data_IF_528670431760
#
_entry.id   IF_528670431760
#
_cell.length_a   1.000
_cell.length_b   1.000
_cell.length_c   1.000
_cell.angle_alpha   90.00
_cell.angle_beta   90.00
_cell.angle_gamma   90.00
#
_symmetry.space_group_name_H-M   'P 1'
#
loop_
_entity.id
_entity.type
_entity.pdbx_description
1 polymer ?
#
# COMPACT_ATOMS: atom_id res chain seq x y z
N UNK A 1 -58.30 -28.84 11.27
CA UNK A 1 -58.28 -27.27 10.88
C UNK A 1 -57.91 -27.04 9.43
N UNK A 2 -58.64 -27.04 8.50
CA UNK A 2 -59.25 -26.40 7.15
C UNK A 2 -57.74 -25.85 6.58
N UNK A 3 -57.17 -26.22 5.77
CA UNK A 3 -57.18 -26.13 3.96
C UNK A 3 -56.54 -24.83 3.80
N UNK A 4 -56.55 -25.00 2.47
CA UNK A 4 -55.75 -25.17 1.34
C UNK A 4 -54.58 -24.53 0.70
N UNK A 5 -53.60 -24.76 0.66
CA UNK A 5 -52.73 -23.67 -0.78
C UNK A 5 -52.32 -24.86 -1.84
N UNK A 6 -53.10 -24.46 -3.01
CA UNK A 6 -52.64 -24.79 -4.33
C UNK A 6 -52.27 -23.70 -5.19
N UNK A 7 -51.74 -24.22 -5.97
CA UNK A 7 -50.65 -23.18 -6.74
C UNK A 7 -51.49 -22.98 -8.30
N UNK A 8 -50.95 -22.15 -8.90
CA UNK A 8 -51.24 -21.65 -10.40
C UNK A 8 -49.64 -21.98 -11.35
N UNK A 9 -50.16 -22.67 -12.02
CA UNK A 9 -48.79 -22.84 -13.28
C UNK A 9 -48.94 -22.43 -14.78
N UNK A 10 -47.36 -22.11 -15.40
CA UNK A 10 -47.35 -21.59 -16.70
C UNK A 10 -48.37 -21.76 -17.69
N UNK A 11 -48.44 -21.03 -18.60
CA UNK A 11 -48.33 -20.82 -19.98
C UNK A 11 -47.01 -20.28 -20.91
N UNK A 12 -46.17 -21.18 -21.51
CA UNK A 12 -45.52 -20.27 -22.54
C UNK A 12 -45.97 -20.63 -23.92
N UNK A 13 -45.40 -19.52 -24.81
CA UNK A 13 -46.14 -19.83 -26.13
C UNK A 13 -44.77 -18.92 -26.77
N UNK A 14 -44.03 -19.62 -27.81
CA UNK A 14 -43.57 -19.27 -29.14
C UNK A 14 -44.11 -18.80 -30.14
N UNK A 15 -43.83 -18.00 -31.03
CA UNK A 15 -44.28 -18.19 -32.21
C UNK A 15 -43.43 -16.92 -33.43
N UNK A 16 -42.95 -17.66 -34.46
CA UNK A 16 -41.87 -17.22 -35.27
C UNK A 16 -41.86 -15.64 -35.89
N UNK A 17 -40.56 -15.45 -36.55
CA UNK A 17 -40.64 -14.02 -37.74
C UNK A 17 -41.37 -13.81 -38.85
N UNK A 18 -42.03 -12.65 -38.89
CA UNK A 18 -41.75 -12.05 -40.85
C UNK A 18 -41.08 -11.00 -41.14
N UNK A 19 -40.38 -10.40 -42.28
CA UNK A 19 -39.79 -9.30 -41.95
C UNK A 19 -40.75 -8.37 -42.79
N UNK A 20 -40.14 -6.96 -42.48
CA UNK A 20 -40.08 -6.34 -44.11
C UNK A 20 -39.56 -4.90 -43.88
N UNK A 21 -38.75 -4.66 -44.73
CA UNK A 21 -37.56 -3.42 -45.02
C UNK A 21 -38.47 -2.08 -45.81
N UNK A 22 -37.76 -1.18 -45.41
CA UNK A 22 -37.53 0.07 -45.70
C UNK A 22 -36.29 0.93 -45.20
N UNK A 23 -35.56 1.45 -46.69
CA UNK A 23 -34.59 2.13 -46.86
C UNK A 23 -33.87 3.43 -46.33
N UNK A 24 -32.97 3.58 -45.88
CA UNK A 24 -31.83 4.73 -46.01
C UNK A 24 -31.81 5.90 -45.08
N UNK A 25 -31.05 6.35 -44.20
CA UNK A 25 -30.42 7.23 -44.35
C UNK A 25 -29.27 7.34 -43.56
N UNK A 26 -27.92 7.51 -44.11
CA UNK A 26 -26.51 8.24 -43.14
C UNK A 26 -26.74 9.32 -42.33
N UNK A 27 -25.88 8.20 -41.36
CA UNK A 27 -25.07 9.05 -40.15
C UNK A 27 -24.11 8.36 -39.75
N UNK A 28 -23.05 8.96 -40.76
CA UNK A 28 -21.62 8.37 -40.33
C UNK A 28 -21.13 8.75 -39.10
N UNK A 29 -21.22 7.61 -37.53
CA UNK A 29 -20.72 7.54 -36.54
C UNK A 29 -19.00 7.54 -37.19
N UNK A 30 -18.30 8.27 -36.41
CA UNK A 30 -16.98 7.83 -36.72
C UNK A 30 -17.03 6.50 -35.43
N UNK A 31 -16.18 5.94 -35.89
CA UNK A 31 -15.45 4.35 -35.33
C UNK A 31 -15.22 4.67 -33.93
N UNK A 32 -15.82 3.95 -32.62
CA UNK A 32 -15.55 4.38 -31.38
C UNK A 32 -14.58 3.51 -31.74
N UNK A 33 -13.34 4.41 -31.45
CA UNK A 33 -11.81 3.54 -30.75
C UNK A 33 -12.09 3.26 -29.55
N UNK A 34 -11.93 1.72 -29.30
CA UNK A 34 -12.33 1.33 -27.75
C UNK A 34 -10.70 1.65 -27.40
N UNK A 35 -10.16 3.14 -26.74
CA UNK A 35 -9.80 3.63 -26.04
C UNK A 35 -9.28 2.28 -24.66
N UNK A 36 -8.34 1.61 -25.10
CA UNK A 36 -7.97 0.48 -23.29
C UNK A 36 -8.76 1.22 -22.32
N UNK A 37 -9.76 0.64 -22.11
CA UNK A 37 -10.47 1.11 -20.43
C UNK A 37 -9.08 0.57 -19.56
N UNK A 38 -8.74 1.78 -19.12
CA UNK A 38 -7.91 1.79 -17.75
C UNK A 38 -9.09 1.01 -16.77
N UNK A 39 -8.37 0.32 -16.78
CA UNK A 39 -9.17 -1.13 -15.48
C UNK A 39 -9.66 0.08 -13.72
N UNK A 40 -11.01 -0.45 -13.37
CA UNK A 40 -11.00 0.66 -12.51
C UNK A 40 -10.40 0.60 -11.08
N UNK A 41 -9.30 -0.54 -11.45
CA UNK A 41 -8.39 -0.76 -10.36
C UNK A 41 -6.81 -0.37 -10.36
N UNK A 42 -7.03 0.11 -11.85
CA UNK A 42 -5.19 0.87 -12.26
C UNK A 42 -5.01 1.56 -11.46
N UNK A 43 -4.08 1.64 -9.82
CA UNK A 43 -3.62 2.58 -9.48
C UNK A 43 -2.67 3.48 -10.27
N UNK A 44 -3.52 4.92 -10.44
CA UNK A 44 -2.73 5.73 -11.12
C UNK A 44 -2.01 6.55 -10.39
N UNK A 45 -0.63 6.55 -10.48
CA UNK A 45 0.66 6.94 -9.65
C UNK A 45 0.74 8.32 -9.87
N UNK A 46 0.26 8.95 -11.06
CA UNK A 46 0.31 10.11 -11.40
C UNK A 46 -1.09 10.98 -10.41
N UNK A 47 -2.04 10.55 -10.22
CA UNK A 47 -3.19 10.71 -9.46
C UNK A 47 -2.88 11.05 -7.36
N UNK A 48 -1.93 10.21 -7.40
CA UNK A 48 -1.05 10.29 -5.64
C UNK A 48 -0.06 11.61 -5.64
N UNK A 49 0.17 12.17 -7.00
CA UNK A 49 1.01 13.60 -6.96
C UNK A 49 0.15 14.59 -7.71
N UNK A 50 -0.85 14.13 -8.05
CA UNK A 50 -1.55 15.62 -8.81
C UNK A 50 -2.78 16.02 -8.04
N UNK A 51 -3.36 15.15 -7.44
CA UNK A 51 -4.47 15.71 -6.47
C UNK A 51 -4.28 16.91 -6.03
N UNK A 52 -3.75 18.22 -5.96
CA UNK A 52 -2.90 18.99 -5.71
C UNK A 52 -3.50 20.01 -5.54
N UNK A 53 -5.31 19.78 -5.91
CA UNK A 53 -6.12 21.06 -5.50
C UNK A 53 -7.36 20.93 -4.52
N UNK A 54 -7.27 19.58 -4.61
CA UNK A 54 -8.71 18.84 -3.78
C UNK A 54 -8.96 18.91 -2.21
N UNK A 55 -7.33 19.31 -1.57
CA UNK A 55 -7.27 18.65 0.07
C UNK A 55 -6.49 20.00 0.52
N UNK A 56 -6.96 20.46 1.55
CA UNK A 56 -6.42 22.13 2.28
C UNK A 56 -5.44 21.32 3.48
N UNK A 57 -5.57 20.66 4.44
CA UNK A 57 -4.84 19.99 4.85
C UNK A 57 -3.99 18.56 4.87
N UNK A 58 -2.95 17.96 5.63
CA UNK A 58 -2.25 16.64 5.37
C UNK A 58 -2.04 16.38 6.68
N UNK A 59 -1.97 15.08 6.83
CA UNK A 59 -2.01 14.38 8.16
C UNK A 59 -0.49 13.94 8.53
N UNK A 60 0.83 14.53 9.91
CA UNK A 60 1.48 14.08 9.87
C UNK A 60 2.35 12.88 10.30
N UNK A 61 2.95 11.82 10.31
CA UNK A 61 3.01 10.27 11.37
C UNK A 61 4.67 10.73 11.94
N UNK A 62 5.10 9.91 12.86
CA UNK A 62 6.31 9.62 12.68
C UNK A 62 6.21 7.84 12.79
N UNK A 63 6.74 7.63 12.01
CA UNK A 63 7.09 5.95 11.44
C UNK A 63 8.48 5.48 12.14
N UNK A 64 8.87 4.26 12.97
CA UNK A 64 9.91 4.03 13.47
C UNK A 64 9.36 2.71 13.47
N UNK A 65 10.72 1.84 13.21
CA UNK A 65 11.18 0.16 13.00
C UNK A 65 11.13 0.00 14.47
N UNK A 66 10.54 -0.62 15.76
CA UNK A 66 10.91 -1.32 16.44
C UNK A 66 11.77 -1.54 17.44
N UNK A 67 12.38 -2.49 17.09
CA UNK A 67 13.30 -3.35 17.12
C UNK A 67 14.88 -2.60 16.88
N UNK A 68 14.87 -1.98 16.17
CA UNK A 68 16.07 -1.23 15.74
C UNK A 68 16.43 0.18 16.21
N UNK A 69 17.55 -0.20 17.22
CA UNK A 69 17.88 0.83 18.12
C UNK A 69 19.00 1.50 17.92
N UNK A 70 19.88 0.98 17.33
CA UNK A 70 21.81 1.58 17.27
C UNK A 70 21.45 1.46 15.44
N UNK A 71 22.03 2.57 14.71
CA UNK A 71 21.24 3.89 15.25
C UNK A 71 19.07 3.21 15.22
N UNK A 72 18.67 4.43 15.95
CA UNK A 72 17.50 3.94 15.60
C UNK A 72 16.99 4.54 13.97
N UNK A 73 15.87 3.69 13.69
CA UNK A 73 15.81 4.25 11.65
C UNK A 73 13.74 4.65 12.12
N UNK A 74 13.84 6.24 11.44
CA UNK A 74 12.56 6.41 11.54
C UNK A 74 12.29 7.78 10.59
N UNK A 75 11.45 7.83 10.26
CA UNK A 75 10.80 8.65 9.06
C UNK A 75 9.31 9.64 9.92
N UNK A 76 9.58 10.87 9.99
CA UNK A 76 8.53 11.55 9.88
C UNK A 76 7.91 11.97 8.48
N UNK A 77 6.94 12.35 8.36
CA UNK A 77 6.53 12.37 6.90
C UNK A 77 4.63 13.03 7.16
N UNK A 78 4.58 13.44 6.22
CA UNK A 78 3.34 14.16 5.74
C UNK A 78 2.47 14.06 4.51
N UNK A 79 1.15 13.34 4.52
CA UNK A 79 0.49 12.74 3.70
C UNK A 79 0.03 13.34 3.26
N UNK A 80 -1.46 13.80 2.31
CA UNK A 80 -2.16 13.85 2.22
C UNK A 80 -3.76 13.73 2.86
N UNK A 81 -4.89 14.55 3.18
CA UNK A 81 -5.62 14.29 4.31
C UNK A 81 -6.63 13.23 3.79
N UNK A 82 -6.72 12.99 2.44
CA UNK A 82 -7.49 11.99 2.14
C UNK A 82 -6.59 10.89 1.46
N UNK A 83 -5.55 10.44 2.42
CA UNK A 83 -5.02 8.94 2.05
C UNK A 83 -5.90 7.77 2.51
N UNK A 84 -5.88 7.00 1.47
CA UNK A 84 -6.14 5.71 1.98
C UNK A 84 -5.19 5.23 2.94
N UNK A 85 -5.48 3.89 3.76
CA UNK A 85 -4.35 2.94 4.09
C UNK A 85 -3.03 2.58 3.09
N UNK A 86 -3.76 2.32 1.92
CA UNK A 86 -2.81 1.57 0.98
C UNK A 86 -2.23 2.63 0.28
N UNK A 87 -2.59 3.96 0.09
CA UNK A 87 -1.75 5.16 -0.42
C UNK A 87 -0.85 5.52 0.99
N UNK A 88 -0.68 5.19 2.01
CA UNK A 88 0.20 5.20 3.07
C UNK A 88 0.73 3.92 2.99
N UNK A 89 0.72 3.10 2.82
CA UNK A 89 1.56 2.17 3.00
C UNK A 89 2.60 2.16 1.40
N UNK A 90 2.06 2.80 0.29
CA UNK A 90 2.81 3.22 -0.70
C UNK A 90 4.08 3.67 0.08
N UNK A 91 3.95 5.22 1.15
CA UNK A 91 4.53 6.20 1.17
C UNK A 91 5.59 6.35 2.26
N UNK A 92 4.90 4.95 2.92
CA UNK A 92 5.78 4.15 4.19
C UNK A 92 6.85 3.04 3.26
N UNK A 93 6.86 2.41 2.17
CA UNK A 93 7.56 1.69 0.96
C UNK A 93 8.33 2.87 0.64
N UNK A 94 8.02 3.94 0.05
CA UNK A 94 8.82 4.67 -0.35
C UNK A 94 10.12 5.41 0.39
N UNK A 95 9.37 5.99 1.62
CA UNK A 95 10.27 6.67 2.76
C UNK A 95 11.20 5.72 3.43
N UNK A 96 11.35 4.43 3.47
CA UNK A 96 12.02 3.08 3.88
C UNK A 96 13.33 2.57 2.85
N UNK A 97 12.70 2.89 1.81
CA UNK A 97 13.60 2.38 1.00
C UNK A 97 13.24 0.78 0.48
N UNK A 98 11.90 0.36 0.19
CA UNK A 98 11.62 -0.87 0.34
C UNK A 98 10.83 -0.96 -1.20
N UNK A 99 10.41 -1.43 -1.63
CA UNK A 99 10.39 -2.14 -2.89
C UNK A 99 8.67 -2.77 -2.92
N UNK A 100 7.60 -3.14 -2.11
CA UNK A 100 6.43 -3.02 -1.94
C UNK A 100 6.42 -4.84 -2.77
N UNK A 101 7.20 -5.32 -1.93
CA UNK A 101 7.49 -7.07 -2.46
C UNK A 101 6.63 -8.14 -1.92
N UNK A 102 6.47 -7.52 -0.66
CA UNK A 102 5.67 -8.54 0.20
C UNK A 102 4.47 -8.46 1.09
N UNK A 103 3.88 -9.06 1.40
CA UNK A 103 2.60 -9.10 2.37
C UNK A 103 2.76 -7.57 3.61
N UNK A 104 1.63 -7.41 3.82
CA UNK A 104 1.66 -5.96 5.17
C UNK A 104 -0.05 -5.67 5.98
N UNK A 105 0.28 -5.89 6.71
CA UNK A 105 -1.21 -5.05 8.06
C UNK A 105 -0.71 -4.19 8.47
N UNK A 106 -2.01 -3.22 8.89
CA UNK A 106 -1.98 -2.51 9.85
C UNK A 106 -2.75 -2.80 10.74
N UNK A 107 -2.12 -2.86 12.21
CA UNK A 107 -3.22 -3.07 13.03
C UNK A 107 -3.83 -2.13 14.29
N UNK A 108 -4.92 -1.39 14.09
CA UNK A 108 -5.78 -0.82 14.75
C UNK A 108 -5.88 -0.97 16.49
N UNK A 109 -6.16 -0.09 17.04
CA UNK A 109 -6.63 -0.41 18.88
C UNK A 109 -7.97 -1.46 18.19
N UNK A 110 -8.24 -1.91 19.45
CA UNK A 110 -9.52 -2.44 19.84
C UNK A 110 -9.67 -4.39 18.83
N UNK A 111 -8.36 -4.43 18.06
CA UNK A 111 -8.21 -5.81 17.14
C UNK A 111 -8.68 -6.01 15.74
N UNK A 112 -8.87 -4.56 15.28
CA UNK A 112 -9.19 -4.29 13.50
C UNK A 112 -7.90 -5.05 12.75
N UNK A 113 -7.68 -5.80 11.83
CA UNK A 113 -6.94 -5.11 10.92
C UNK A 113 -7.15 -4.18 9.40
N UNK A 114 -6.71 -3.44 9.11
CA UNK A 114 -6.67 -3.28 7.61
C UNK A 114 -5.54 -3.23 6.83
N UNK A 115 -5.93 -3.90 5.30
CA UNK A 115 -4.79 -4.89 4.47
C UNK A 115 -5.72 -4.93 3.81
N UNK A 116 -5.25 -6.21 2.84
CA UNK A 116 -5.47 -6.40 1.70
C UNK A 116 -6.36 -8.33 2.30
N UNK A 117 -7.70 -7.86 2.38
CA UNK A 117 -8.62 -9.07 2.37
C UNK A 117 -8.32 -10.53 1.77
N UNK A 118 -7.96 -10.42 0.23
CA UNK A 118 -7.68 -11.74 0.08
C UNK A 118 -6.68 -12.09 0.15
N UNK A 119 -5.62 -11.17 0.74
CA UNK A 119 -4.19 -11.81 1.36
C UNK A 119 -4.50 -12.15 3.13
N UNK A 120 -4.89 -11.69 3.43
CA UNK A 120 -5.50 -11.80 5.11
C UNK A 120 -6.13 -13.26 5.49
N UNK A 121 -7.47 -13.45 4.46
CA UNK A 121 -8.02 -14.62 4.49
C UNK A 121 -7.46 -15.79 4.39
N UNK A 122 -6.16 -15.90 3.99
CA UNK A 122 -5.16 -17.32 3.92
C UNK A 122 -4.70 -17.50 4.73
N UNK A 123 -4.57 -16.49 6.05
CA UNK A 123 -4.07 -16.61 7.37
C UNK A 123 -5.42 -16.37 8.66
N UNK A 124 -6.52 -16.21 8.11
CA UNK A 124 -7.12 -15.38 8.80
C UNK A 124 -8.38 -16.61 9.44
N UNK A 125 -8.33 -17.99 8.68
CA UNK A 125 -8.73 -19.08 9.50
C UNK A 125 -8.78 -19.22 10.65
N UNK A 126 -7.65 -18.50 11.23
CA UNK A 126 -7.06 -19.13 12.46
C UNK A 126 -7.48 -17.69 13.97
N UNK A 127 -7.88 -16.43 13.17
CA UNK A 127 -7.51 -15.60 14.12
C UNK A 127 -8.84 -14.99 14.36
N UNK A 128 -10.03 -15.06 13.61
CA UNK A 128 -11.48 -13.95 14.09
C UNK A 128 -11.33 -12.51 13.98
N UNK A 129 -10.91 -11.82 13.11
CA UNK A 129 -10.18 -10.45 13.34
C UNK A 129 -11.01 -9.95 11.85
N UNK A 130 -11.51 -8.98 12.28
CA UNK A 130 -12.28 -8.57 10.94
C UNK A 130 -11.26 -7.70 10.54
N UNK A 131 -11.40 -7.37 9.37
CA UNK A 131 -9.97 -6.62 7.98
C UNK A 131 -10.93 -5.67 7.71
N UNK A 132 -10.52 -4.87 7.13
CA UNK A 132 -11.18 -3.95 6.39
C UNK A 132 -9.92 -3.25 5.53
N UNK A 133 -10.56 -3.30 4.16
CA UNK A 133 -9.92 -3.23 2.78
C UNK A 133 -9.24 -1.92 2.61
N UNK A 134 -7.99 -1.84 2.88
CA UNK A 134 -6.53 -0.65 2.62
C UNK A 134 -7.09 0.28 1.89
N UNK A 135 -7.67 -0.13 0.34
CA UNK A 135 -7.47 0.66 -0.87
C UNK A 135 -9.07 1.42 -0.38
N UNK A 136 -9.48 1.22 0.06
CA UNK A 136 -11.11 2.61 0.56
C UNK A 136 -11.08 3.00 2.00
N UNK A 137 -10.39 2.24 2.93
CA UNK A 137 -10.37 2.68 4.16
C UNK A 137 -8.92 4.11 4.67
N UNK A 138 -9.89 5.30 4.66
CA UNK A 138 -8.83 6.19 4.92
C UNK A 138 -8.48 6.33 6.18
N UNK A 139 -7.00 6.98 6.23
CA UNK A 139 -6.96 7.79 7.51
C UNK A 139 -7.18 8.53 8.31
N UNK A 140 -7.43 9.48 8.07
CA UNK A 140 -8.46 10.25 8.78
C UNK A 140 -9.68 9.06 9.87
N UNK A 141 -10.27 8.40 9.04
CA UNK A 141 -11.17 8.13 10.17
C UNK A 141 -10.49 7.25 10.94
N UNK A 142 -9.50 6.90 10.73
CA UNK A 142 -8.82 6.51 12.53
C UNK A 142 -8.07 7.21 13.33
N UNK A 143 -7.40 7.98 12.98
CA UNK A 143 -6.45 9.01 13.51
C UNK A 143 -6.84 10.56 14.20
N UNK A 144 -7.28 10.62 15.03
CA UNK A 144 -7.77 12.00 15.34
C UNK A 144 -7.36 12.22 16.61
N UNK A 145 -6.38 11.56 17.22
CA UNK A 145 -5.70 12.28 19.07
C UNK A 145 -4.35 12.43 18.70
N UNK A 146 -3.46 13.58 18.76
CA UNK A 146 -2.17 13.41 18.99
C UNK A 146 -1.51 12.73 19.83
N UNK A 147 -0.48 11.92 19.46
CA UNK A 147 0.31 10.81 19.72
C UNK A 147 -0.50 9.43 19.99
N UNK A 148 -1.69 9.35 19.17
CA UNK A 148 -2.15 8.03 18.77
C UNK A 148 -1.44 6.87 18.06
N UNK A 149 -1.18 5.58 18.27
CA UNK A 149 -0.54 4.97 17.87
C UNK A 149 -1.07 3.89 17.06
N UNK A 150 -0.34 3.46 16.16
CA UNK A 150 -0.32 2.16 15.33
C UNK A 150 0.49 1.40 14.92
N UNK A 151 0.37 -0.05 14.95
CA UNK A 151 1.43 -1.00 14.41
C UNK A 151 1.02 -0.98 12.56
N UNK A 152 2.10 -1.15 12.35
CA UNK A 152 2.34 -1.68 11.33
C UNK A 152 3.14 -2.22 10.74
N UNK A 153 3.17 -3.93 9.96
CA UNK A 153 3.81 -4.75 9.86
C UNK A 153 3.90 -5.15 8.36
N UNK A 154 5.27 -5.21 7.77
CA UNK A 154 5.83 -5.44 6.78
C UNK A 154 6.27 -6.83 6.45
N UNK A 155 6.11 -7.83 5.48
CA UNK A 155 6.65 -8.68 4.91
C UNK A 155 6.50 -9.70 6.52
N UNK A 156 5.94 -10.83 6.31
CA UNK A 156 5.17 -11.95 7.18
C UNK A 156 6.25 -12.67 7.39
N UNK A 157 7.28 -12.77 7.06
CA UNK A 157 8.44 -13.44 7.08
C UNK A 157 9.76 -12.86 7.75
N UNK A 158 9.84 -11.74 7.44
CA UNK A 158 10.60 -10.98 8.13
C UNK A 158 10.49 -10.32 9.11
N UNK A 159 9.02 -10.21 9.40
CA UNK A 159 7.95 -9.69 10.17
C UNK A 159 8.92 -8.08 10.86
N UNK A 160 8.87 -7.40 9.48
CA UNK A 160 9.33 -5.71 10.21
C UNK A 160 8.08 -4.76 10.97
N UNK A 161 8.18 -4.78 12.18
CA UNK A 161 7.40 -3.81 13.09
C UNK A 161 7.54 -2.28 13.16
N UNK A 162 6.31 -1.59 12.42
CA UNK A 162 6.67 -0.47 12.78
C UNK A 162 5.93 0.32 13.95
N UNK A 163 5.93 1.16 14.69
CA UNK A 163 5.38 2.02 15.36
C UNK A 163 5.11 3.76 14.68
N UNK A 164 3.70 3.52 14.05
CA UNK A 164 3.24 4.71 13.31
C UNK A 164 2.70 5.65 14.87
N UNK A 165 3.10 6.70 14.85
CA UNK A 165 3.19 8.03 15.88
C UNK A 165 2.16 8.84 15.33
N UNK A 166 1.02 9.58 14.98
CA UNK A 166 0.27 10.32 14.81
C UNK A 166 0.27 11.51 15.25
N UNK A 167 0.87 12.86 14.68
CA UNK A 167 1.45 13.73 15.29
C UNK A 167 0.40 15.16 15.36
N UNK A 168 -0.53 14.96 14.45
CA UNK A 168 -1.48 15.63 13.93
C UNK A 168 -1.63 16.04 12.73
N UNK A 169 -2.92 16.83 12.40
CA UNK A 169 -2.89 17.37 11.27
C UNK A 169 -2.82 18.81 11.02
N UNK A 170 -2.24 19.24 9.87
CA UNK A 170 -1.69 20.86 9.44
C UNK A 170 -2.47 21.07 8.06
N UNK A 171 -2.17 22.53 7.92
CA UNK A 171 -2.18 23.09 6.93
C UNK A 171 -1.45 22.66 5.92
N UNK A 172 -1.78 22.18 4.74
CA UNK A 172 -1.46 22.12 3.75
C UNK A 172 -0.28 23.30 3.11
N UNK A 173 0.91 23.23 2.65
CA UNK A 173 1.76 24.91 2.46
C UNK A 173 1.41 24.67 0.88
N UNK A 174 0.83 25.91 -0.41
CA UNK A 174 0.81 26.15 -1.47
C UNK A 174 2.47 25.84 -1.58
N UNK A 175 2.05 25.41 -3.31
CA UNK A 175 3.08 25.04 -4.12
C UNK A 175 4.06 23.88 -3.42
N UNK A 176 3.75 23.00 -2.54
CA UNK A 176 4.64 22.11 -2.15
C UNK A 176 4.05 20.52 -2.11
N UNK A 177 4.68 20.10 -2.90
CA UNK A 177 4.55 18.24 -3.50
C UNK A 177 4.11 17.47 -1.96
N UNK A 178 3.48 16.47 -1.83
CA UNK A 178 2.99 15.27 -0.84
C UNK A 178 3.03 14.31 -2.12
N UNK A 179 3.32 13.12 -0.93
CA UNK A 179 3.89 13.10 0.67
C UNK A 179 5.18 13.66 0.46
N UNK A 180 5.32 14.20 1.82
CA UNK A 180 7.01 14.50 1.81
C UNK A 180 7.66 14.29 3.13
N UNK A 181 9.27 14.22 3.18
CA UNK A 181 9.66 13.57 4.28
C UNK A 181 9.99 15.22 5.15
N UNK A 182 9.99 14.89 6.56
CA UNK A 182 10.37 16.26 7.31
C UNK A 182 11.86 15.71 7.73
N UNK A 183 11.83 14.84 8.16
CA UNK A 183 13.09 14.35 9.19
C UNK A 183 13.04 13.18 9.08
N UNK A 184 14.33 12.31 9.15
CA UNK A 184 14.59 11.09 9.70
C UNK A 184 16.00 10.37 10.22
N UNK A 185 16.19 8.94 10.53
CA UNK A 185 17.74 9.11 10.57
C UNK A 185 17.45 7.51 10.73
N UNK A 186 18.84 7.16 10.17
CA UNK A 186 19.39 5.86 10.31
C UNK A 186 18.65 5.03 9.25
N UNK A 187 19.63 4.41 8.12
CA UNK A 187 19.69 3.56 7.15
C UNK A 187 18.53 2.20 7.47
N UNK A 188 17.61 2.05 6.30
CA UNK A 188 16.68 0.74 6.68
C UNK A 188 17.34 -0.25 5.76
N UNK A 189 17.02 -1.31 6.62
CA UNK A 189 17.34 -2.91 6.47
C UNK A 189 16.89 -2.86 4.82
N UNK A 190 18.41 -3.65 4.13
CA UNK A 190 17.76 -3.89 2.92
C UNK A 190 16.71 -4.94 3.15
N UNK A 191 15.76 -5.16 1.87
CA UNK A 191 15.00 -6.26 1.75
C UNK A 191 15.25 -7.63 1.73
N UNK A 192 14.47 -8.65 2.43
CA UNK A 192 15.37 -9.78 2.48
C UNK A 192 16.57 -10.09 3.08
N UNK A 193 16.56 -9.18 4.05
CA UNK A 193 18.08 -9.03 5.02
C UNK A 193 17.76 -10.20 6.01
N UNK A 194 16.90 -10.82 6.14
CA UNK A 194 16.16 -11.95 7.44
C UNK A 194 16.12 -11.63 8.31
N UNK A 195 15.03 -10.17 8.53
CA UNK A 195 14.18 -9.79 9.67
C UNK A 195 15.81 -8.61 10.42
N UNK A 196 15.30 -8.62 12.20
CA UNK A 196 15.40 -8.19 13.10
C UNK A 196 17.33 -8.81 12.63
N UNK A 197 17.57 -10.49 13.53
CA UNK A 197 18.92 -10.81 13.54
C UNK A 197 19.33 -10.83 12.30
N UNK A 198 19.11 -10.72 11.28
CA UNK A 198 19.63 -11.16 9.48
C UNK A 198 19.97 -9.43 9.79
N UNK A 199 19.10 -8.10 9.84
CA UNK A 199 19.91 -6.92 10.00
C UNK A 199 20.99 -6.45 10.82
N UNK A 200 21.18 -7.22 12.06
CA UNK A 200 21.47 -6.77 12.90
C UNK A 200 23.26 -7.61 12.54
N UNK A 201 23.10 -9.11 11.75
CA UNK A 201 24.33 -9.73 11.67
C UNK A 201 25.06 -8.99 10.01
N UNK A 202 24.24 -8.14 9.51
CA UNK A 202 24.58 -7.60 8.28
C UNK A 202 25.50 -6.16 8.59
N UNK A 203 24.84 -5.67 9.46
CA UNK A 203 25.89 -4.39 10.05
C UNK A 203 27.14 -4.68 10.75
N UNK A 204 27.07 -5.93 11.37
CA UNK A 204 28.35 -6.55 11.83
C UNK A 204 29.58 -7.24 10.90
N UNK A 205 28.26 -7.66 9.61
CA UNK A 205 29.94 -8.16 8.86
C UNK A 205 30.31 -7.13 8.06
N UNK A 206 28.88 -6.10 7.16
CA UNK A 206 29.44 -5.06 6.59
C UNK A 206 30.08 -3.90 7.27
N UNK A 207 30.39 -3.73 8.47
CA UNK A 207 31.34 -3.33 9.33
C UNK A 207 32.56 -3.21 9.42
N UNK A 208 33.46 -4.85 9.17
CA UNK A 208 34.49 -5.41 9.28
C UNK A 208 34.89 -5.65 7.86
N UNK A 209 35.58 -5.12 7.31
CA UNK A 209 36.01 -5.43 5.77
C UNK A 209 37.07 -6.80 5.79
N UNK A 210 37.70 -7.53 6.69
CA UNK A 210 38.24 -8.30 7.22
C UNK A 210 37.14 -9.74 7.40
N UNK A 211 35.95 -9.61 7.90
CA UNK A 211 34.64 -10.52 8.02
C UNK A 211 35.01 -11.44 7.47
N UNK A 212 35.31 -12.66 7.59
CA UNK A 212 35.13 -13.78 6.64
C UNK A 212 33.99 -14.25 5.38
N UNK A 213 32.95 -13.43 5.85
CA UNK A 213 31.74 -13.20 4.82
C UNK A 213 31.23 -11.91 4.31
N UNK A 214 32.29 -10.76 4.32
CA UNK A 214 32.31 -9.33 4.23
C UNK A 214 31.79 -9.67 2.53
N UNK A 215 32.74 -10.05 1.90
CA UNK A 215 32.98 -10.28 0.35
C UNK A 215 31.51 -10.36 -0.59
N UNK A 216 30.79 -11.73 0.62
CA UNK A 216 29.41 -12.06 0.15
C UNK A 216 28.90 -11.17 0.45
N UNK A 217 28.28 -10.59 1.12
CA UNK A 217 27.47 -9.67 1.97
C UNK A 217 27.65 -8.37 1.26
N UNK A 218 29.09 -8.00 0.87
CA UNK A 218 29.25 -6.74 0.30
C UNK A 218 28.69 -7.06 -1.32
N UNK A 219 28.69 -8.01 -2.36
CA UNK A 219 27.89 -8.21 -3.55
C UNK A 219 26.48 -8.63 -3.67
N UNK A 220 26.23 -9.14 -2.91
CA UNK A 220 24.91 -9.24 -1.88
C UNK A 220 23.90 -8.11 -2.25
N UNK A 221 24.83 -6.80 -1.20
CA UNK A 221 24.14 -5.87 -0.86
C UNK A 221 24.53 -4.66 -2.39
N UNK A 222 25.22 -5.29 -3.80
CA UNK A 222 25.23 -4.37 -4.92
C UNK A 222 26.21 -3.66 -4.85
N UNK A 223 27.94 -4.17 -4.39
CA UNK A 223 29.07 -4.00 -3.99
C UNK A 223 28.92 -2.20 -3.60
N UNK A 224 28.48 -2.12 -2.91
CA UNK A 224 28.47 -0.92 -1.85
C UNK A 224 28.83 -0.88 -0.99
N UNK A 225 29.22 0.54 0.31
CA UNK A 225 29.54 0.30 1.60
C UNK A 225 27.69 0.12 2.38
N UNK A 226 27.89 -0.21 3.27
CA UNK A 226 26.65 0.17 4.13
C UNK A 226 26.90 1.52 5.08
N UNK A 227 26.30 2.41 5.46
CA UNK A 227 26.29 3.48 6.29
C UNK A 227 25.44 2.91 7.08
N UNK A 228 25.02 2.55 8.47
CA UNK A 228 24.16 2.36 9.24
C UNK A 228 23.17 3.74 9.86
N UNK A 229 24.40 4.66 9.96
CA UNK A 229 23.67 6.34 10.17
C UNK A 229 23.33 6.93 9.01
N UNK A 230 23.32 6.88 7.83
CA UNK A 230 23.00 7.52 6.74
C UNK A 230 21.40 7.88 6.45
N UNK A 231 20.87 8.85 6.08
CA UNK A 231 19.40 8.97 5.95
C UNK A 231 19.21 10.28 4.61
N UNK A 232 18.75 10.17 3.35
CA UNK A 232 18.75 11.50 2.48
C UNK A 232 16.85 11.84 2.85
N UNK A 233 16.74 12.70 3.17
CA UNK A 233 15.69 13.51 3.05
C UNK A 233 14.90 13.16 1.76
N UNK A 234 16.23 13.93 1.02
CA UNK A 234 15.98 14.65 0.00
C UNK A 234 14.73 13.58 -1.10
N UNK A 235 15.49 12.11 -0.94
CA UNK A 235 15.34 11.12 -2.45
C UNK A 235 13.82 10.53 -1.41
N UNK A 236 13.17 10.48 -0.75
CA UNK A 236 12.58 9.95 0.28
C UNK A 236 11.14 9.30 -0.21
N UNK A 237 10.92 10.18 -1.39
CA UNK A 237 9.65 9.94 -2.36
C UNK A 237 9.88 10.01 -3.61
N UNK A 238 11.17 9.83 -4.13
CA UNK A 238 11.58 9.59 -5.93
C UNK A 238 11.08 8.19 -6.75
N UNK A 239 10.97 7.57 -5.85
CA UNK A 239 10.56 6.03 -6.38
C UNK A 239 8.65 6.31 -6.71
N UNK A 240 8.19 7.35 -6.01
CA UNK A 240 6.75 6.95 -5.55
C UNK A 240 6.00 6.98 -6.81
N UNK A 241 6.28 7.23 -8.29
CA UNK A 241 5.32 6.79 -9.40
C UNK A 241 5.87 5.99 -9.65
N UNK A 242 7.15 5.07 -9.36
CA UNK A 242 7.65 3.61 -9.91
C UNK A 242 7.15 2.22 -8.95
N UNK A 243 6.92 2.68 -7.65
CA UNK A 243 6.54 1.65 -6.81
C UNK A 243 5.19 1.06 -7.37
N UNK A 244 5.40 -0.30 -7.93
CA UNK A 244 4.73 -0.94 -8.29
C UNK A 244 3.20 -1.44 -7.14
N UNK A 245 2.21 -1.84 -7.19
CA UNK A 245 1.51 -2.85 -6.49
C UNK A 245 2.05 -4.39 -7.61
N UNK A 246 2.77 -4.67 -6.51
CA UNK A 246 3.03 -6.07 -7.13
C UNK A 246 2.03 -7.37 -6.90
N UNK A 247 0.60 -7.13 -6.53
CA UNK A 247 -0.59 -7.53 -7.20
C UNK A 247 -1.60 -7.26 -8.13
N UNK A 248 -0.84 -6.02 -8.61
CA UNK A 248 -1.63 -5.44 -10.33
C UNK A 248 -1.09 -6.71 -11.15
N UNK A 249 -0.29 -7.64 -10.90
CA UNK A 249 0.26 -8.58 -11.90
C UNK A 249 -0.63 -9.93 -11.59
N UNK A 250 -1.74 -10.28 -12.64
CA UNK A 250 -2.50 -11.12 -12.51
C UNK A 250 -2.07 -12.57 -11.42
N UNK A 251 -1.12 -12.65 -11.19
CA UNK A 251 -0.22 -14.19 -11.24
C UNK A 251 -0.94 -14.67 -9.58
N UNK A 252 -1.79 -14.32 -9.08
CA UNK A 252 -2.67 -14.86 -8.11
C UNK A 252 -4.17 -16.06 -8.78
N UNK A 253 -3.55 -16.58 -9.79
CA UNK A 253 -4.84 -17.61 -10.01
C UNK A 253 -3.98 -18.52 -9.62
N UNK A 254 -4.36 -18.81 -8.33
CA UNK A 254 -4.92 -20.29 -7.49
C UNK A 254 -5.65 -21.14 -8.36
#
# INVERSE_FOLDING_TARGET
>A
MDSAINPIFFIQHSVQQEAQSTSNNDFQTPPLTLSRSSSPFSFDSTRARYNNDDYVQVLQFKIQLEDIKKPPVWRRIQVPYEYTFFQFHLAIQCCMGWRNSHMHVFRAQEGFEIGNPHMIEDFSYLSQTLVQEEKTTLLKDYFHIKEQKMLYEYDFGDSWGHLITYEGTFDRKARTQYPKCLKGRGKCPPEDVGGFEGFKNFKEIMSDKNHPEHENFYDWYGGKDFNPDEFDRSSAFDRLENINDFRDYGDYQI
#
